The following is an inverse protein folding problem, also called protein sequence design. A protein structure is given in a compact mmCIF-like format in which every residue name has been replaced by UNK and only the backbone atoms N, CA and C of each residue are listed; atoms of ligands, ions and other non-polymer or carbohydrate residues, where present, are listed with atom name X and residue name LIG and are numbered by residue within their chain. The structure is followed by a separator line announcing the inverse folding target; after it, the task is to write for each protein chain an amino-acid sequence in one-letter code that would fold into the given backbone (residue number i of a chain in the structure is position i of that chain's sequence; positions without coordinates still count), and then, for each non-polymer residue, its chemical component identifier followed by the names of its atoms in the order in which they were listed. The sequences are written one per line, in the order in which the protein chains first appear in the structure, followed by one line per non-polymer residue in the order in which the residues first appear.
data_IF_219704301649
#
_entry.id   IF_219704301649
#
_cell.length_a   1.000
_cell.length_b   1.000
_cell.length_c   1.000
_cell.angle_alpha   90.00
_cell.angle_beta   90.00
_cell.angle_gamma   90.00
#
_symmetry.space_group_name_H-M   'P 1'
#
loop_
_entity.id
_entity.type
_entity.pdbx_description
1 polymer ?
#
# COMPACT_ATOMS: atom_id res chain seq x y z
N UNK A 1 -86.77 -13.59 21.02
CA UNK A 1 -86.55 -13.19 22.75
C UNK A 1 -85.46 -13.45 22.98
N UNK A 2 -84.29 -13.06 23.71
CA UNK A 2 -83.01 -13.61 23.93
C UNK A 2 -81.85 -12.36 24.00
N UNK A 3 -81.08 -11.80 24.67
CA UNK A 3 -80.10 -10.58 24.45
C UNK A 3 -78.61 -12.02 24.34
N UNK A 4 -77.69 -11.30 23.73
CA UNK A 4 -77.05 -9.90 23.68
C UNK A 4 -75.88 -9.98 23.64
N UNK A 5 -74.94 -9.16 23.23
CA UNK A 5 -73.43 -8.48 23.36
C UNK A 5 -72.56 -8.56 22.10
N UNK A 6 -71.81 -7.59 21.69
CA UNK A 6 -70.48 -8.18 20.51
C UNK A 6 -69.58 -6.51 21.42
N UNK A 7 -68.44 -7.86 20.91
CA UNK A 7 -66.67 -6.84 21.06
C UNK A 7 -65.90 -6.80 20.02
N UNK A 8 -66.09 -6.13 19.30
CA UNK A 8 -64.32 -5.75 17.89
C UNK A 8 -63.33 -4.66 18.67
N UNK A 9 -62.26 -5.28 18.22
CA UNK A 9 -61.09 -4.28 18.77
C UNK A 9 -60.38 -4.36 17.66
N UNK A 10 -59.69 -3.27 17.30
CA UNK A 10 -58.42 -3.82 16.06
C UNK A 10 -57.88 -2.32 16.46
N UNK A 11 -56.42 -3.01 16.13
CA UNK A 11 -55.00 -1.68 15.76
C UNK A 11 -54.99 -0.21 16.61
N UNK A 12 -53.33 -0.57 16.28
CA UNK A 12 -53.16 1.04 16.05
C UNK A 12 -51.83 1.27 16.77
N UNK A 13 -50.52 1.92 16.01
CA UNK A 13 -49.26 1.87 16.19
C UNK A 13 -48.54 2.92 17.17
N UNK A 14 -47.70 2.71 17.25
CA UNK A 14 -46.97 3.48 18.03
C UNK A 14 -45.97 4.57 17.55
N UNK A 15 -46.10 6.25 17.89
CA UNK A 15 -44.79 7.02 17.51
C UNK A 15 -45.60 8.35 18.16
N UNK A 16 -44.61 9.24 18.77
CA UNK A 16 -44.61 10.77 19.11
C UNK A 16 -45.07 11.20 20.77
N UNK A 17 -44.33 11.47 21.34
CA UNK A 17 -44.04 12.78 21.56
C UNK A 17 -45.17 13.06 22.80
N UNK A 18 -43.69 13.46 23.98
CA UNK A 18 -43.66 14.70 24.89
C UNK A 18 -45.65 15.07 25.56
N UNK A 19 -44.98 14.82 27.41
CA UNK A 19 -45.01 15.91 28.36
C UNK A 19 -44.03 16.35 29.53
N UNK A 20 -43.94 17.13 30.32
CA UNK A 20 -42.89 17.44 31.58
C UNK A 20 -44.17 17.10 32.34
N UNK A 21 -43.28 17.12 33.67
CA UNK A 21 -42.10 18.14 34.29
C UNK A 21 -42.02 17.67 35.75
N UNK A 22 -40.87 18.07 36.38
CA UNK A 22 -40.46 18.26 37.39
C UNK A 22 -40.23 17.67 39.01
N UNK A 23 -39.41 17.46 39.73
CA UNK A 23 -39.35 17.81 41.35
C UNK A 23 -38.20 17.26 41.67
N UNK A 24 -36.82 17.55 41.04
CA UNK A 24 -35.75 18.22 42.42
C UNK A 24 -34.94 17.65 43.63
N UNK A 25 -33.75 17.40 43.14
CA UNK A 25 -33.06 17.73 44.43
C UNK A 25 -31.44 17.20 44.13
N UNK A 26 -30.47 18.50 44.32
CA UNK A 26 -29.17 18.76 43.66
C UNK A 26 -28.46 18.12 44.75
N UNK A 27 -27.06 17.81 44.46
CA UNK A 27 -26.19 18.65 45.11
C UNK A 27 -25.15 19.31 44.14
N UNK A 28 -24.64 20.10 43.75
CA UNK A 28 -23.31 20.88 43.97
C UNK A 28 -22.20 20.12 43.56
N UNK A 29 -21.39 20.64 42.39
CA UNK A 29 -19.96 21.53 42.53
C UNK A 29 -19.50 21.08 41.55
N UNK A 30 -18.65 22.17 40.59
CA UNK A 30 -17.74 21.97 39.79
C UNK A 30 -17.25 21.91 38.65
N UNK A 31 -17.00 23.23 37.82
CA UNK A 31 -16.04 23.54 36.89
C UNK A 31 -16.77 23.40 35.55
N UNK A 32 -17.65 24.22 34.48
CA UNK A 32 -17.63 23.66 33.44
C UNK A 32 -17.81 25.34 32.32
N UNK A 33 -16.30 25.99 32.79
CA UNK A 33 -15.79 27.10 32.39
C UNK A 33 -14.06 26.95 31.62
N UNK A 34 -13.99 25.36 31.19
CA UNK A 34 -12.89 25.41 30.77
C UNK A 34 -12.97 24.97 28.81
N UNK A 35 -14.28 24.31 28.61
CA UNK A 35 -14.01 24.00 27.23
C UNK A 35 -14.74 24.82 26.29
N UNK A 36 -15.18 26.12 26.43
CA UNK A 36 -15.77 26.99 26.07
C UNK A 36 -14.47 27.82 25.72
N UNK A 37 -13.41 28.04 26.11
CA UNK A 37 -12.15 28.78 26.26
C UNK A 37 -11.08 28.03 25.59
N UNK A 38 -11.25 26.53 25.98
CA UNK A 38 -10.35 25.98 24.41
C UNK A 38 -10.89 25.41 23.02
N UNK A 39 -12.06 26.02 22.79
CA UNK A 39 -12.64 26.34 21.41
C UNK A 39 -12.86 27.47 20.95
N UNK A 40 -12.89 28.50 22.27
CA UNK A 40 -12.21 29.89 21.07
C UNK A 40 -10.75 30.26 21.29
N UNK A 41 -9.86 29.42 22.10
CA UNK A 41 -8.70 29.26 21.74
C UNK A 41 -7.87 28.85 20.44
N UNK A 42 -8.79 27.72 20.03
CA UNK A 42 -8.81 26.76 19.11
C UNK A 42 -9.10 27.75 17.42
N UNK A 43 -10.61 28.12 17.70
CA UNK A 43 -11.08 29.21 17.08
C UNK A 43 -9.98 30.16 16.62
N UNK A 44 -9.63 30.96 17.45
CA UNK A 44 -8.36 31.84 17.37
C UNK A 44 -6.98 31.37 16.69
N UNK A 45 -6.94 30.78 16.98
CA UNK A 45 -5.09 30.27 16.85
C UNK A 45 -6.07 29.22 14.74
N UNK A 46 -6.95 29.14 14.67
CA UNK A 46 -7.40 28.60 13.36
C UNK A 46 -7.48 30.33 12.28
N UNK A 47 -8.34 31.09 13.39
CA UNK A 47 -7.80 32.67 12.48
C UNK A 47 -6.96 33.43 12.89
N UNK A 48 -5.54 33.37 13.21
CA UNK A 48 -4.32 33.52 12.99
C UNK A 48 -3.97 32.50 11.89
N UNK A 49 -3.79 31.07 12.40
CA UNK A 49 -3.27 30.33 10.57
C UNK A 49 -3.97 30.77 9.52
N UNK A 50 -5.15 30.80 9.53
CA UNK A 50 -5.98 31.59 8.36
C UNK A 50 -5.52 33.14 8.11
N UNK A 51 -5.05 33.77 8.75
CA UNK A 51 -4.89 34.76 8.74
C UNK A 51 -3.03 35.44 8.25
N UNK A 52 -2.79 34.39 8.67
CA UNK A 52 -1.10 33.99 8.19
C UNK A 52 -1.04 33.54 6.75
N UNK A 53 -1.69 32.59 6.42
CA UNK A 53 -1.74 31.72 5.11
C UNK A 53 -2.74 32.74 4.22
N UNK A 54 -3.41 33.79 4.44
CA UNK A 54 -3.97 35.35 3.74
C UNK A 54 -2.27 35.83 3.25
N UNK A 55 -1.64 35.93 4.42
CA UNK A 55 -0.31 36.91 4.79
C UNK A 55 0.80 36.19 3.32
N UNK A 56 0.44 35.15 3.64
CA UNK A 56 1.73 34.14 2.57
C UNK A 56 1.33 34.67 1.50
N UNK A 57 -0.13 34.43 1.05
CA UNK A 57 -0.21 34.75 -0.76
C UNK A 57 -0.26 36.27 -0.70
N UNK A 58 0.34 37.39 0.24
CA UNK A 58 0.21 38.91 -0.08
C UNK A 58 1.42 39.23 -0.20
N UNK A 59 2.45 38.40 0.86
CA UNK A 59 3.89 38.72 0.55
C UNK A 59 4.93 38.39 -0.33
N UNK A 60 4.07 37.38 -1.10
CA UNK A 60 5.04 36.84 -2.82
C UNK A 60 4.51 38.14 -3.52
N UNK A 61 4.04 39.04 -3.33
CA UNK A 61 3.66 40.04 -4.03
C UNK A 61 4.46 41.47 -3.91
N UNK A 62 4.85 41.80 -2.52
CA UNK A 62 5.45 42.62 -1.92
C UNK A 62 7.03 42.86 -1.67
N UNK A 63 7.66 41.68 -2.40
CA UNK A 63 9.76 42.26 -2.61
C UNK A 63 9.73 42.88 -3.64
N UNK A 64 9.33 43.80 -4.01
CA UNK A 64 10.13 44.45 -4.80
C UNK A 64 10.17 45.97 -3.66
N UNK A 65 11.28 46.32 -3.44
CA UNK A 65 11.39 47.30 -2.64
C UNK A 65 13.30 47.65 -2.67
N UNK A 66 13.14 47.83 -3.77
CA UNK A 66 14.16 49.49 -4.84
C UNK A 66 13.58 50.47 -4.59
N UNK A 67 14.79 51.32 -4.01
CA UNK A 67 14.33 52.86 -3.76
C UNK A 67 13.79 53.76 -5.08
N UNK A 68 12.91 54.43 -4.50
CA UNK A 68 12.26 55.78 -5.88
C UNK A 68 13.51 56.61 -5.90
N UNK A 69 14.41 56.34 -7.02
CA UNK A 69 15.20 56.92 -7.48
C UNK A 69 14.41 57.93 -8.72
N UNK A 70 13.86 59.05 -8.33
CA UNK A 70 13.04 59.65 -9.66
C UNK A 70 14.46 60.19 -10.39
N UNK A 71 13.57 60.11 -11.74
CA UNK A 71 14.23 60.27 -13.17
C UNK A 71 15.08 59.30 -13.87
N UNK A 72 13.93 58.06 -14.83
CA UNK A 72 14.12 58.21 -16.05
C UNK A 72 12.84 58.07 -16.76
N UNK A 73 12.70 59.21 -17.59
CA UNK A 73 11.14 59.21 -18.60
C UNK A 73 11.32 58.47 -20.05
N UNK A 74 11.49 57.09 -19.38
CA UNK A 74 11.86 55.77 -20.71
C UNK A 74 11.43 54.89 -19.60
N UNK A 75 10.47 53.73 -20.24
CA UNK A 75 10.24 53.34 -21.63
C UNK A 75 8.86 52.34 -21.37
N UNK A 76 7.89 52.62 -22.48
CA UNK A 76 6.91 51.86 -21.97
C UNK A 76 7.28 50.40 -21.98
N UNK A 77 6.76 49.18 -21.11
CA UNK A 77 7.59 48.02 -21.77
C UNK A 77 7.21 47.57 -22.60
N UNK A 78 8.74 47.60 -23.00
CA UNK A 78 8.80 47.30 -25.13
C UNK A 78 7.88 45.64 -24.67
N UNK A 79 6.92 45.39 -25.90
CA UNK A 79 6.59 43.87 -26.23
C UNK A 79 7.31 42.66 -26.19
N UNK A 80 8.62 42.98 -25.78
CA UNK A 80 9.24 41.87 -25.65
C UNK A 80 9.55 41.50 -24.01
N UNK A 81 10.21 42.71 -23.18
CA UNK A 81 9.58 42.75 -21.60
C UNK A 81 8.25 42.15 -20.75
N UNK A 82 7.33 42.02 -21.98
CA UNK A 82 6.14 41.80 -21.57
C UNK A 82 5.57 40.20 -21.60
N UNK A 83 6.07 40.08 -23.13
CA UNK A 83 6.45 38.23 -23.14
C UNK A 83 7.07 37.54 -22.39
N UNK A 84 8.38 38.17 -21.87
CA UNK A 84 8.99 37.36 -21.34
C UNK A 84 8.57 37.18 -19.56
N UNK A 85 7.92 38.52 -18.77
CA UNK A 85 7.18 38.35 -18.07
C UNK A 85 6.05 37.35 -18.21
N UNK A 86 5.05 37.39 -19.00
CA UNK A 86 3.89 36.34 -19.29
C UNK A 86 4.08 34.94 -19.48
N UNK A 87 5.26 34.29 -19.99
CA UNK A 87 5.86 33.17 -20.29
C UNK A 87 6.59 32.46 -19.14
N UNK A 88 7.17 33.45 -18.59
CA UNK A 88 7.80 32.43 -17.14
C UNK A 88 7.02 32.96 -16.20
N UNK A 89 5.54 33.57 -15.71
CA UNK A 89 4.77 32.91 -15.32
C UNK A 89 3.95 32.08 -15.63
N UNK A 90 3.61 31.65 -16.92
CA UNK A 90 3.34 30.58 -17.34
C UNK A 90 3.86 29.44 -17.02
N UNK A 91 4.72 29.22 -17.09
CA UNK A 91 6.43 28.50 -16.83
C UNK A 91 6.10 28.03 -15.25
N UNK A 92 6.34 28.90 -14.37
CA UNK A 92 6.30 29.18 -13.03
C UNK A 92 4.35 28.66 -12.25
N UNK A 93 3.71 28.75 -12.91
CA UNK A 93 2.54 28.21 -12.45
C UNK A 93 2.68 26.67 -12.68
N UNK A 94 3.05 26.01 -14.29
CA UNK A 94 3.14 25.19 -14.62
C UNK A 94 4.19 24.18 -13.93
N UNK A 95 5.25 24.69 -13.19
CA UNK A 95 6.36 24.24 -12.14
C UNK A 95 5.78 24.26 -10.89
N UNK A 96 4.49 25.13 -10.58
CA UNK A 96 3.83 24.81 -9.27
C UNK A 96 2.80 23.51 -8.81
N UNK A 97 1.99 23.16 -10.21
CA UNK A 97 1.37 22.21 -10.64
C UNK A 97 1.89 20.96 -10.42
N UNK A 98 3.30 21.00 -10.90
CA UNK A 98 4.06 19.93 -11.29
C UNK A 98 4.45 19.63 -9.69
N UNK A 99 4.65 20.58 -8.79
CA UNK A 99 5.41 20.39 -7.41
C UNK A 99 3.92 19.67 -6.34
N UNK A 100 2.85 20.38 -6.45
CA UNK A 100 1.87 19.94 -5.88
C UNK A 100 1.23 18.27 -6.11
N UNK A 101 1.29 18.20 -7.50
CA UNK A 101 1.51 16.57 -7.72
C UNK A 101 2.07 15.68 -7.01
N UNK A 102 3.61 16.10 -7.26
CA UNK A 102 4.75 15.57 -6.61
C UNK A 102 4.71 14.95 -5.16
N UNK A 103 3.74 16.54 -4.32
CA UNK A 103 3.92 16.32 -2.70
C UNK A 103 2.34 15.29 -2.26
N UNK A 104 1.41 15.40 -3.47
CA UNK A 104 0.00 14.71 -3.37
C UNK A 104 0.47 13.41 -3.61
N UNK A 105 1.61 12.71 -4.29
CA UNK A 105 1.52 11.64 -5.07
C UNK A 105 2.32 10.94 -3.63
N UNK A 106 3.44 11.78 -2.84
CA UNK A 106 4.29 11.42 -1.76
C UNK A 106 3.19 11.24 -0.57
N UNK A 107 2.07 12.51 -0.54
CA UNK A 107 1.06 12.17 0.48
C UNK A 107 0.39 10.76 0.49
N UNK A 108 -0.30 10.38 -0.72
CA UNK A 108 -0.85 9.36 -1.12
C UNK A 108 -0.15 7.76 -1.13
N UNK A 109 1.22 8.40 -1.15
CA UNK A 109 1.99 6.99 -0.86
C UNK A 109 2.48 6.81 0.69
N UNK A 110 2.60 8.03 0.98
CA UNK A 110 2.47 7.60 2.95
C UNK A 110 0.96 7.18 2.96
N UNK A 111 0.23 7.48 2.97
CA UNK A 111 -1.09 6.91 3.51
C UNK A 111 -1.45 5.48 2.78
N UNK A 112 -0.88 5.31 1.42
CA UNK A 112 -1.41 4.06 1.15
C UNK A 112 -0.22 2.83 1.33
N UNK A 113 0.50 3.28 2.14
CA UNK A 113 1.38 2.42 2.78
C UNK A 113 0.57 1.45 3.67
N UNK A 114 -0.17 2.23 4.42
CA UNK A 114 -1.78 1.10 5.53
C UNK A 114 -2.00 0.26 4.86
N UNK A 115 -2.04 0.52 3.70
CA UNK A 115 -2.68 -0.87 2.69
C UNK A 115 -1.94 -1.94 2.47
N UNK A 116 -2.35 -3.08 2.79
CA UNK A 116 -2.41 -4.60 2.35
C UNK A 116 -1.80 -4.14 1.03
N UNK A 117 -0.65 -4.84 0.27
CA UNK A 117 -0.53 -4.90 -1.14
C UNK A 117 -0.31 -3.52 -1.79
N UNK A 118 0.35 -2.57 -0.74
CA UNK A 118 0.55 -1.02 -1.04
C UNK A 118 1.72 -1.26 -2.74
N UNK A 119 2.38 -2.49 -2.66
CA UNK A 119 3.88 -2.90 -3.59
C UNK A 119 3.70 -2.22 -4.75
N UNK A 120 2.54 -2.50 -5.50
CA UNK A 120 2.10 -2.01 -6.91
C UNK A 120 2.38 -0.17 -6.86
N UNK A 121 1.66 0.19 -5.81
CA UNK A 121 1.24 1.87 -5.41
C UNK A 121 2.33 2.56 -5.05
N UNK A 122 3.50 1.85 -4.31
CA UNK A 122 4.90 2.85 -3.78
C UNK A 122 5.54 2.92 -5.18
N UNK A 123 5.92 1.64 -6.03
CA UNK A 123 6.63 1.50 -6.93
C UNK A 123 6.16 2.04 -8.20
N UNK A 124 5.11 2.46 -8.64
CA UNK A 124 4.34 3.03 -9.39
C UNK A 124 4.37 4.64 -9.20
N UNK A 125 3.89 4.81 -8.00
CA UNK A 125 3.94 6.37 -7.74
C UNK A 125 5.51 6.97 -7.67
N UNK A 126 6.62 6.06 -7.16
CA UNK A 126 7.79 6.50 -7.42
C UNK A 126 8.24 6.85 -8.85
N UNK A 127 8.18 5.85 -9.33
CA UNK A 127 8.68 5.86 -11.13
C UNK A 127 7.74 7.12 -11.69
N UNK A 128 6.76 7.26 -11.36
CA UNK A 128 5.63 8.55 -11.89
C UNK A 128 6.37 9.95 -11.23
N UNK A 129 7.03 10.18 -10.04
CA UNK A 129 7.62 10.86 -9.42
C UNK A 129 8.96 11.07 -9.87
N UNK A 130 9.71 10.76 -10.32
CA UNK A 130 11.09 10.07 -11.14
C UNK A 130 10.71 11.00 -12.54
N UNK A 131 9.64 10.42 -13.33
CA UNK A 131 9.36 10.73 -14.33
C UNK A 131 8.98 12.60 -14.71
N UNK A 132 8.03 13.13 -13.37
CA UNK A 132 7.82 14.19 -13.06
C UNK A 132 8.70 15.11 -13.26
N UNK A 133 9.63 14.98 -13.09
CA UNK A 133 11.45 15.46 -12.50
C UNK A 133 11.81 15.63 -13.33
N UNK A 134 12.21 14.61 -14.59
CA UNK A 134 12.43 14.55 -15.81
C UNK A 134 11.80 15.91 -16.39
N UNK A 135 10.49 15.36 -16.76
CA UNK A 135 10.06 16.40 -17.63
C UNK A 135 9.44 17.45 -16.74
N UNK A 136 9.80 17.86 -15.73
CA UNK A 136 9.74 19.54 -15.58
C UNK A 136 11.61 20.08 -15.72
N UNK A 137 12.27 19.06 -15.78
CA UNK A 137 13.41 19.40 -15.99
C UNK A 137 13.81 20.25 -17.58
N UNK A 138 13.01 19.04 -18.57
CA UNK A 138 13.29 19.35 -20.15
C UNK A 138 12.22 21.00 -19.99
N UNK A 139 11.16 20.66 -19.37
CA UNK A 139 10.28 22.08 -19.81
C UNK A 139 11.17 23.28 -19.38
N UNK A 140 11.53 23.26 -17.74
CA UNK A 140 12.15 24.47 -17.46
C UNK A 140 14.09 24.73 -18.76
N UNK A 141 14.33 23.61 -19.47
CA UNK A 141 15.61 24.16 -19.99
C UNK A 141 14.65 24.93 -21.24
N UNK A 142 13.60 24.27 -22.24
CA UNK A 142 12.93 24.98 -23.14
C UNK A 142 12.66 26.62 -22.49
N UNK A 143 12.34 26.17 -21.38
CA UNK A 143 12.00 27.85 -20.95
C UNK A 143 12.79 29.17 -20.53
N UNK A 144 13.73 28.22 -19.83
CA UNK A 144 15.68 29.30 -20.02
C UNK A 144 15.59 29.68 -20.78
N UNK A 145 15.56 29.05 -22.19
CA UNK A 145 16.11 29.43 -23.66
C UNK A 145 15.26 30.42 -23.86
N UNK A 146 13.63 30.66 -23.99
CA UNK A 146 12.86 31.14 -24.45
C UNK A 146 12.73 32.64 -23.52
N UNK A 147 12.98 32.51 -22.15
CA UNK A 147 13.02 32.94 -21.06
C UNK A 147 13.81 33.65 -20.23
N UNK A 148 15.14 33.86 -21.00
CA UNK A 148 16.43 33.87 -20.15
C UNK A 148 16.78 34.82 -18.94
N UNK A 149 15.81 36.35 -19.23
CA UNK A 149 16.01 37.09 -18.00
C UNK A 149 14.97 36.57 -16.91
N UNK A 150 14.16 35.86 -16.82
CA UNK A 150 13.31 35.52 -15.89
C UNK A 150 13.35 34.05 -15.41
N UNK A 151 13.72 33.03 -16.64
CA UNK A 151 13.83 31.77 -15.81
C UNK A 151 15.30 30.61 -15.91
N UNK A 152 16.14 31.09 -14.46
CA UNK A 152 17.32 30.57 -14.92
C UNK A 152 17.59 29.30 -14.99
N UNK A 153 18.27 28.81 -15.88
CA UNK A 153 18.50 27.53 -16.55
C UNK A 153 19.01 26.68 -15.13
N UNK A 154 18.65 25.63 -14.88
CA UNK A 154 18.66 24.86 -13.51
C UNK A 154 20.38 24.00 -14.23
N UNK A 155 21.34 24.21 -13.46
CA UNK A 155 22.56 23.40 -13.38
C UNK A 155 22.12 21.94 -13.00
N UNK A 156 22.40 20.67 -13.79
CA UNK A 156 21.51 19.20 -13.68
C UNK A 156 21.95 18.58 -11.82
N UNK A 157 23.56 19.82 -11.01
CA UNK A 157 23.57 19.10 -9.72
C UNK A 157 22.52 19.46 -9.07
N UNK A 158 21.52 20.47 -9.30
CA UNK A 158 20.20 21.03 -8.24
C UNK A 158 19.03 20.20 -8.38
N UNK A 159 19.17 19.09 -9.19
CA UNK A 159 17.70 18.00 -8.76
C UNK A 159 18.11 17.03 -8.07
N UNK A 160 19.45 16.25 -7.92
CA UNK A 160 19.75 15.45 -6.98
C UNK A 160 18.71 15.67 -5.29
N UNK A 161 18.23 16.66 -5.21
CA UNK A 161 17.67 16.78 -3.67
C UNK A 161 16.97 18.32 -3.90
N UNK A 162 15.49 18.26 -4.08
CA UNK A 162 14.85 19.68 -3.50
C UNK A 162 14.93 19.74 -1.87
N UNK A 163 15.15 18.51 -0.96
CA UNK A 163 15.24 19.00 0.49
C UNK A 163 16.37 19.65 1.16
N UNK A 164 17.59 19.82 0.20
CA UNK A 164 19.01 20.58 0.55
C UNK A 164 19.14 22.01 0.85
N UNK A 165 18.10 22.44 0.68
CA UNK A 165 18.47 24.29 0.67
C UNK A 165 18.02 24.57 2.11
N UNK A 166 17.69 24.47 2.96
CA UNK A 166 17.29 24.82 4.49
C UNK A 166 18.01 24.05 5.54
N UNK A 167 18.97 24.13 5.54
CA UNK A 167 20.27 24.14 6.74
C UNK A 167 21.48 24.01 6.55
N UNK A 168 22.08 24.82 6.30
CA UNK A 168 23.80 25.06 6.66
C UNK A 168 23.78 24.94 8.14
N UNK A 169 23.71 23.37 8.78
CA UNK A 169 24.07 23.39 10.32
C UNK A 169 24.72 21.63 10.16
N UNK A 170 26.26 21.80 10.58
CA UNK A 170 26.91 20.94 10.70
C UNK A 170 26.51 19.65 11.64
N UNK A 171 26.56 18.84 10.88
CA UNK A 171 27.31 17.03 11.92
C UNK A 171 27.35 15.91 11.15
N UNK A 172 28.12 15.28 10.77
CA UNK A 172 28.17 13.93 10.41
C UNK A 172 26.86 12.54 11.58
N UNK A 173 25.81 12.28 11.08
CA UNK A 173 25.32 11.17 11.73
C UNK A 173 25.18 10.24 10.09
N UNK A 174 25.64 9.05 10.20
CA UNK A 174 26.04 7.58 9.76
C UNK A 174 23.43 7.27 9.75
N UNK A 175 23.74 7.30 8.44
CA UNK A 175 21.98 7.26 8.19
C UNK A 175 22.41 5.50 7.55
N UNK A 176 21.33 4.33 7.32
CA UNK A 176 21.34 3.28 7.21
C UNK A 176 21.11 3.04 5.58
N UNK A 177 21.91 2.14 5.16
CA UNK A 177 22.01 1.73 3.61
C UNK A 177 20.73 1.46 2.79
N UNK A 178 19.54 2.43 3.09
CA UNK A 178 18.34 2.26 2.54
C UNK A 178 17.31 3.11 1.60
N UNK A 179 18.40 4.13 1.90
CA UNK A 179 17.59 4.96 0.65
C UNK A 179 18.65 5.06 -0.59
N UNK A 180 18.22 4.34 -1.58
CA UNK A 180 18.94 4.74 -2.73
C UNK A 180 18.81 6.46 -3.03
N UNK A 181 19.62 7.01 -3.02
CA UNK A 181 19.63 7.91 -3.30
C UNK A 181 20.02 7.90 -5.07
N UNK A 182 19.19 7.88 -6.23
CA UNK A 182 19.20 7.31 -7.34
C UNK A 182 19.97 8.18 -8.08
N UNK A 183 21.16 7.64 -8.33
CA UNK A 183 22.20 8.17 -9.36
C UNK A 183 22.20 8.47 -10.64
N UNK A 184 22.15 9.58 -10.73
CA UNK A 184 23.03 10.20 -12.22
C UNK A 184 21.77 10.31 -13.34
N UNK A 185 20.57 11.20 -13.01
CA UNK A 185 20.16 11.55 -14.37
C UNK A 185 21.42 11.81 -15.63
N UNK A 186 21.42 10.88 -16.14
CA UNK A 186 21.83 10.71 -17.24
C UNK A 186 21.63 12.34 -17.95
N UNK A 187 22.30 12.59 -19.18
CA UNK A 187 22.11 14.02 -19.85
C UNK A 187 21.09 14.15 -20.93
N UNK A 188 19.94 14.58 -20.32
CA UNK A 188 18.73 14.38 -21.18
C UNK A 188 18.88 15.53 -21.77
N UNK A 189 18.73 15.12 -23.23
CA UNK A 189 18.94 16.14 -24.67
C UNK A 189 17.20 16.08 -24.51
N UNK A 190 17.34 17.46 -25.26
CA UNK A 190 15.97 18.25 -25.65
C UNK A 190 15.37 17.01 -26.91
N UNK A 191 15.79 16.47 -27.25
CA UNK A 191 15.26 15.19 -28.61
C UNK A 191 14.52 14.02 -28.16
N UNK A 192 14.69 14.21 -26.55
CA UNK A 192 13.99 13.01 -25.88
C UNK A 192 12.60 13.30 -25.43
N UNK A 193 12.54 14.42 -25.51
CA UNK A 193 11.19 14.99 -25.33
C UNK A 193 9.93 13.77 -25.43
N UNK A 194 9.79 13.58 -26.50
CA UNK A 194 8.78 12.77 -27.10
C UNK A 194 8.75 11.19 -26.65
N UNK A 195 9.92 11.43 -26.27
CA UNK A 195 9.79 9.44 -25.87
C UNK A 195 9.79 9.40 -23.96
N UNK A 196 10.28 10.54 -23.32
CA UNK A 196 10.15 11.22 -22.03
C UNK A 196 8.39 11.37 -21.57
N UNK A 197 7.66 12.30 -22.95
CA UNK A 197 6.07 11.78 -22.56
C UNK A 197 5.43 10.52 -22.74
N UNK A 198 5.96 9.98 -24.00
CA UNK A 198 5.68 8.76 -23.92
C UNK A 198 5.77 7.67 -22.60
N UNK A 199 7.14 7.89 -22.30
CA UNK A 199 7.70 7.15 -20.57
C UNK A 199 6.37 7.60 -19.49
N UNK A 200 6.11 9.31 -19.73
CA UNK A 200 5.20 9.42 -18.60
C UNK A 200 3.57 8.83 -18.73
N UNK A 201 3.43 8.71 -19.95
CA UNK A 201 1.82 8.11 -19.90
C UNK A 201 2.10 6.17 -19.58
N UNK A 202 3.07 6.20 -19.92
CA UNK A 202 3.34 4.45 -19.20
C UNK A 202 3.32 4.32 -17.38
N UNK A 203 3.87 5.20 -17.34
CA UNK A 203 4.00 5.31 -16.13
C UNK A 203 2.68 5.54 -15.06
N UNK A 204 1.76 6.76 -15.54
CA UNK A 204 0.45 7.08 -15.58
C UNK A 204 -0.54 6.02 -15.04
N UNK A 205 -0.31 5.47 -16.35
CA UNK A 205 -1.36 4.39 -16.83
C UNK A 205 -0.79 3.11 -15.55
N UNK A 206 0.55 2.55 -15.58
CA UNK A 206 0.61 1.89 -14.46
C UNK A 206 0.28 2.23 -13.50
N UNK A 207 0.06 3.77 -12.57
CA UNK A 207 -0.06 3.33 -11.52
C UNK A 207 -1.72 4.05 -11.27
N UNK A 208 -2.27 3.50 -12.40
CA UNK A 208 -3.77 3.58 -12.54
C UNK A 208 -4.01 2.48 -12.40
N UNK A 209 -3.24 1.42 -13.09
CA UNK A 209 -3.50 0.28 -12.74
C UNK A 209 -3.47 -0.29 -11.36
N UNK A 210 -2.26 0.08 -10.94
CA UNK A 210 -2.47 -0.12 -9.66
C UNK A 210 -3.22 0.50 -8.63
N UNK A 211 -3.68 1.51 -8.99
CA UNK A 211 -4.84 1.90 -7.93
C UNK A 211 -5.83 1.07 -8.17
N UNK A 212 -6.42 0.68 -9.00
CA UNK A 212 -8.02 -0.09 -9.71
C UNK A 212 -7.71 -1.24 -8.74
N UNK A 213 -6.62 -1.73 -8.25
CA UNK A 213 -5.92 -2.84 -7.70
C UNK A 213 -7.19 -2.96 -6.11
N UNK A 214 -7.47 -2.13 -5.87
CA UNK A 214 -8.45 -1.60 -4.69
C UNK A 214 -9.57 -1.03 -5.38
N UNK A 215 -10.66 -1.53 -4.79
CA UNK A 215 -12.18 -1.31 -5.26
C UNK A 215 -12.37 -0.16 -4.57
N UNK A 216 -11.87 0.01 -3.24
CA UNK A 216 -12.02 1.27 -2.32
C UNK A 216 -11.42 2.68 -2.63
N UNK A 217 -10.44 2.80 -4.08
CA UNK A 217 -10.01 3.48 -4.73
C UNK A 217 -10.09 4.01 -6.70
N UNK A 218 -10.96 3.15 -6.70
CA UNK A 218 -12.11 3.35 -8.11
C UNK A 218 -12.91 4.56 -8.21
N UNK A 219 -12.73 5.12 -8.59
CA UNK A 219 -13.52 6.56 -9.02
C UNK A 219 -13.40 6.64 -9.98
N UNK A 220 -14.84 7.00 -10.72
CA UNK A 220 -14.84 7.13 -12.09
C UNK A 220 -14.28 8.13 -13.19
N UNK A 221 -14.56 9.58 -11.32
CA UNK A 221 -13.63 10.91 -12.32
C UNK A 221 -11.65 10.60 -12.27
N UNK A 222 -11.68 9.80 -11.12
CA UNK A 222 -10.39 9.54 -11.76
C UNK A 222 -9.53 8.51 -12.84
N UNK A 223 -10.43 8.02 -12.91
CA UNK A 223 -10.09 7.01 -14.04
C UNK A 223 -10.27 8.22 -15.17
N UNK A 224 -10.99 8.36 -15.76
CA UNK A 224 -11.67 9.11 -16.73
C UNK A 224 -10.66 10.39 -16.71
N UNK A 225 -9.69 11.37 -15.40
CA UNK A 225 -8.91 11.81 -16.05
C UNK A 225 -7.43 11.62 -16.20
N UNK A 226 -7.46 10.35 -15.64
CA UNK A 226 -5.89 10.10 -15.56
C UNK A 226 -5.78 9.35 -17.56
N UNK A 227 -7.12 8.39 -17.50
CA UNK A 227 -6.82 7.79 -18.96
C UNK A 227 -6.88 9.12 -20.14
N UNK A 228 -7.77 10.18 -19.92
CA UNK A 228 -7.69 11.15 -20.80
C UNK A 228 -6.29 11.93 -21.01
N UNK A 229 -5.19 11.77 -19.84
CA UNK A 229 -4.18 12.48 -19.86
C UNK A 229 -3.17 11.54 -20.29
N UNK A 230 -3.71 10.24 -20.23
CA UNK A 230 -2.45 9.14 -20.93
C UNK A 230 -2.69 9.34 -22.95
N UNK A 231 -3.91 9.70 -23.05
CA UNK A 231 -4.32 9.49 -24.26
C UNK A 231 -3.57 11.65 -24.86
N UNK A 232 -3.47 12.42 -24.24
CA UNK A 232 -3.13 13.46 -24.75
C UNK A 232 -1.69 13.47 -24.79
N UNK A 233 -0.94 12.91 -23.72
CA UNK A 233 0.20 12.32 -23.54
C UNK A 233 0.88 11.82 -24.76
N UNK A 234 -0.04 11.08 -25.24
CA UNK A 234 0.33 9.49 -26.30
C UNK A 234 0.50 10.93 -27.41
N UNK A 235 -0.91 11.58 -27.82
CA UNK A 235 -0.97 12.07 -29.13
C UNK A 235 0.29 12.99 -28.91
N UNK A 236 0.54 13.93 -27.97
CA UNK A 236 1.53 14.70 -27.87
C UNK A 236 2.82 14.40 -28.23
N UNK A 237 2.92 13.10 -27.88
CA UNK A 237 4.29 12.47 -27.97
C UNK A 237 4.88 11.70 -29.68
N UNK A 238 3.49 11.97 -29.83
CA UNK A 238 3.42 11.56 -31.38
C UNK A 238 3.52 12.81 -32.18
N UNK A 239 3.32 13.95 -32.10
CA UNK A 239 3.06 15.15 -32.54
C UNK A 239 4.64 15.82 -32.47
N UNK A 240 5.35 15.67 -31.23
CA UNK A 240 6.46 16.10 -31.35
C UNK A 240 7.49 15.01 -32.15
N UNK A 241 7.45 13.75 -32.55
CA UNK A 241 8.23 12.65 -32.70
C UNK A 241 8.04 13.68 -34.25
N UNK A 242 7.11 14.14 -34.86
CA UNK A 242 7.25 15.09 -36.43
C UNK A 242 8.07 15.98 -36.70
N UNK A 243 8.58 16.82 -34.90
CA UNK A 243 9.47 18.20 -35.24
C UNK A 243 11.33 17.42 -34.43
N UNK A 244 11.13 16.05 -34.84
CA UNK A 244 12.43 15.06 -34.47
C UNK A 244 13.90 16.37 -35.63
N UNK A 245 14.79 16.07 -34.55
CA UNK A 245 16.32 17.20 -35.00
C UNK A 245 15.99 18.57 -34.86
N UNK A 246 14.60 19.25 -34.44
CA UNK A 246 14.28 20.53 -34.64
C UNK A 246 13.48 21.45 -33.70
N UNK A 247 14.16 20.42 -32.17
CA UNK A 247 13.22 21.07 -30.72
C UNK A 247 14.56 22.31 -30.38
N UNK A 248 15.36 22.98 -31.23
CA UNK A 248 16.23 23.44 -31.54
C UNK A 248 15.60 25.37 -31.54
N UNK A 249 14.76 25.01 -32.96
CA UNK A 249 14.06 25.73 -33.82
C UNK A 249 13.24 26.96 -32.52
N UNK A 250 13.28 28.29 -32.92
CA UNK A 250 12.24 29.31 -31.78
C UNK A 250 10.88 28.80 -31.94
N UNK A 251 10.27 28.20 -33.01
CA UNK A 251 9.07 27.75 -33.40
C UNK A 251 8.66 26.49 -32.44
N UNK A 252 9.23 25.30 -32.29
CA UNK A 252 9.00 24.29 -31.89
C UNK A 252 8.97 24.72 -30.16
N UNK A 253 10.20 25.58 -30.05
CA UNK A 253 9.91 25.68 -28.24
C UNK A 253 8.91 26.46 -27.94
N UNK A 254 8.25 27.54 -28.74
CA UNK A 254 7.21 28.55 -27.85
C UNK A 254 5.92 27.21 -28.36
N UNK A 255 5.78 26.12 -29.01
CA UNK A 255 4.90 25.04 -29.09
C UNK A 255 5.21 24.41 -27.61
N UNK A 256 6.50 23.58 -27.42
CA UNK A 256 6.18 23.09 -26.43
C UNK A 256 6.22 24.33 -25.21
N UNK A 257 6.47 25.19 -24.83
CA UNK A 257 5.89 26.27 -24.13
C UNK A 257 4.47 26.48 -23.82
N UNK A 258 4.10 26.45 -24.89
CA UNK A 258 1.96 26.39 -25.15
C UNK A 258 1.42 25.00 -24.39
N UNK A 259 2.28 23.98 -24.63
CA UNK A 259 2.03 22.52 -24.24
C UNK A 259 1.78 22.63 -22.68
N UNK A 260 3.08 23.34 -22.31
CA UNK A 260 2.67 23.03 -20.56
C UNK A 260 1.92 23.80 -20.15
N UNK A 261 1.51 24.50 -20.56
CA UNK A 261 -0.08 25.65 -20.13
C UNK A 261 -1.13 24.03 -20.03
N UNK A 262 -1.23 23.33 -21.42
CA UNK A 262 -2.73 22.27 -21.40
C UNK A 262 -2.33 21.19 -20.54
N UNK A 263 -0.90 20.86 -20.40
CA UNK A 263 -0.92 20.00 -19.50
C UNK A 263 -0.34 20.19 -18.42
N UNK A 264 -0.32 21.25 -17.98
CA UNK A 264 -0.38 22.02 -16.45
C UNK A 264 -2.18 21.68 -15.83
N UNK A 265 -3.16 21.54 -16.93
CA UNK A 265 -4.43 21.71 -16.46
C UNK A 265 -4.90 20.29 -15.85
N UNK A 266 -4.54 19.40 -16.78
CA UNK A 266 -4.59 17.94 -16.26
C UNK A 266 -4.47 17.17 -15.75
N UNK A 267 -2.89 17.83 -14.79
CA UNK A 267 -2.03 17.74 -13.73
C UNK A 267 -2.92 18.21 -12.76
N UNK A 268 -3.76 19.21 -12.68
CA UNK A 268 -4.03 20.03 -11.70
C UNK A 268 -5.27 19.39 -11.57
N UNK A 269 -6.28 18.93 -12.40
CA UNK A 269 -7.35 18.09 -12.50
C UNK A 269 -6.86 16.53 -11.38
N UNK A 270 -5.80 15.75 -12.37
CA UNK A 270 -5.13 14.49 -11.12
C UNK A 270 -5.21 14.94 -9.95
N UNK A 271 -4.58 15.94 -9.33
CA UNK A 271 -4.05 16.70 -8.39
C UNK A 271 -5.44 16.74 -7.50
N UNK A 272 -6.54 17.24 -7.78
CA UNK A 272 -7.17 17.66 -7.38
C UNK A 272 -8.18 16.38 -6.75
N UNK A 273 -8.58 15.26 -8.01
CA UNK A 273 -8.44 13.96 -7.39
C UNK A 273 -8.01 12.88 -6.52
N UNK A 274 -7.07 12.87 -6.91
CA UNK A 274 -6.13 12.36 -5.88
C UNK A 274 -5.56 13.10 -4.17
N UNK A 275 -6.45 14.11 -4.14
CA UNK A 275 -6.18 14.91 -2.89
C UNK A 275 -7.12 14.65 -1.92
N UNK A 276 -8.49 14.39 -2.90
CA UNK A 276 -9.52 13.82 -2.45
C UNK A 276 -9.54 12.11 -1.67
N UNK A 277 -8.90 10.86 -2.54
CA UNK A 277 -9.05 9.43 -2.17
C UNK A 277 -8.03 9.76 -1.35
N UNK A 278 -6.72 10.96 -1.10
CA UNK A 278 -5.72 10.26 0.01
C UNK A 278 -6.03 10.52 1.48
N UNK A 279 -7.42 12.01 1.60
CA UNK A 279 -8.39 11.70 2.97
C UNK A 279 -9.21 10.64 3.25
N UNK A 280 -9.65 10.15 2.46
CA UNK A 280 -10.68 8.73 2.30
C UNK A 280 -10.05 8.14 3.03
N UNK A 281 -8.34 6.95 2.49
CA UNK A 281 -7.66 6.84 2.87
C UNK A 281 -7.24 6.41 4.33
N UNK A 282 -7.30 7.72 4.90
CA UNK A 282 -6.63 8.09 6.31
C UNK A 282 -7.65 8.10 7.27
N UNK A 283 -8.94 8.14 6.65
CA UNK A 283 -10.51 7.95 7.54
C UNK A 283 -10.63 6.45 7.83
N UNK A 284 -10.53 5.92 7.11
CA UNK A 284 -11.72 4.29 6.88
C UNK A 284 -10.43 3.99 7.94
N UNK A 285 -9.19 3.81 7.84
CA UNK A 285 -7.91 3.29 8.70
C UNK A 285 -8.32 3.66 10.41
N UNK A 286 -8.36 4.73 10.76
CA UNK A 286 -8.77 4.96 11.75
C UNK A 286 -10.27 4.45 12.46
N UNK A 287 -11.07 3.76 11.55
CA UNK A 287 -12.39 3.06 12.14
C UNK A 287 -12.05 1.42 11.98
N UNK A 288 -11.36 0.95 11.01
CA UNK A 288 -10.45 -0.40 11.60
C UNK A 288 -9.56 -1.13 12.42
N UNK A 289 -9.24 -0.06 12.84
CA UNK A 289 -8.17 0.39 14.03
C UNK A 289 -9.00 -0.38 15.54
N UNK A 290 -10.00 -0.03 15.77
CA UNK A 290 -11.32 -0.02 16.79
C UNK A 290 -11.47 -1.05 17.70
N UNK A 291 -11.51 -2.51 16.46
CA UNK A 291 -12.15 -3.60 17.27
C UNK A 291 -10.82 -4.75 17.28
N UNK A 292 -10.27 -5.49 18.22
CA UNK A 292 -11.25 -6.46 18.99
C UNK A 292 -10.39 -6.34 20.21
N UNK A 293 -11.34 -6.76 21.62
CA UNK A 293 -10.74 -7.18 22.21
C UNK A 293 -12.42 -7.33 23.11
N UNK A 294 -12.51 -8.79 23.25
CA UNK A 294 -13.93 -9.68 23.96
C UNK A 294 -13.37 -10.86 24.08
N UNK A 295 -12.26 -11.67 24.38
CA UNK A 295 -12.42 -12.95 24.13
C UNK A 295 -11.34 -13.62 25.40
N UNK A 296 -10.71 -12.85 26.27
CA UNK A 296 -9.94 -13.43 26.62
C UNK A 296 -10.45 -13.10 28.57
N UNK A 297 -11.45 -13.93 28.73
CA UNK A 297 -12.22 -14.20 30.21
C UNK A 297 -13.06 -15.47 30.02
N UNK A 298 -12.22 -16.71 30.38
CA UNK A 298 -12.77 -18.04 30.15
C UNK A 298 -11.84 -19.26 30.48
N UNK A 299 -10.49 -18.65 31.53
CA UNK A 299 -9.28 -19.49 31.83
C UNK A 299 -9.46 -19.85 32.95
N UNK A 300 -10.86 -20.14 33.44
CA UNK A 300 -10.84 -20.50 34.94
C UNK A 300 -12.16 -21.80 34.85
N UNK A 301 -11.69 -22.75 34.80
CA UNK A 301 -12.70 -23.48 35.28
C UNK A 301 -11.77 -25.46 35.07
N UNK A 302 -11.83 -25.92 36.25
CA UNK A 302 -11.39 -27.27 36.99
C UNK A 302 -10.28 -27.74 36.47
N UNK A 303 -9.46 -27.67 36.80
CA UNK A 303 -8.09 -28.89 37.25
C UNK A 303 -8.46 -29.94 38.09
N UNK A 304 -9.03 -29.80 39.01
CA UNK A 304 -8.99 -30.61 40.21
C UNK A 304 -9.64 -32.03 40.11
N UNK A 305 -10.03 -32.48 39.40
CA UNK A 305 -10.66 -33.47 39.13
C UNK A 305 -10.10 -34.98 38.15
N UNK A 306 -9.19 -35.99 38.80
CA UNK A 306 -8.20 -36.80 38.01
C UNK A 306 -8.61 -38.37 38.75
N UNK A 307 -9.02 -39.24 38.17
CA UNK A 307 -8.75 -40.23 38.22
C UNK A 307 -10.06 -40.95 37.59
N UNK A 308 -10.98 -40.97 36.93
CA UNK A 308 -11.96 -41.71 36.16
C UNK A 308 -12.00 -41.40 34.92
N UNK A 309 -11.81 -43.10 33.83
CA UNK A 309 -11.37 -42.63 32.51
C UNK A 309 -12.73 -41.92 31.91
N UNK A 310 -13.80 -41.49 32.31
CA UNK A 310 -14.35 -40.38 31.89
C UNK A 310 -14.25 -39.05 32.12
N UNK A 311 -13.32 -38.73 33.21
CA UNK A 311 -12.94 -37.59 33.71
C UNK A 311 -11.45 -37.19 32.84
N UNK A 312 -10.30 -38.23 32.41
CA UNK A 312 -9.70 -37.96 31.70
C UNK A 312 -9.79 -38.13 30.36
N UNK A 313 -10.84 -38.77 30.03
CA UNK A 313 -11.52 -38.56 28.50
C UNK A 313 -11.48 -36.43 28.23
N UNK A 314 -12.94 -36.51 28.70
CA UNK A 314 -13.00 -35.25 29.23
C UNK A 314 -11.82 -34.25 28.96
N UNK A 315 -11.26 -34.44 30.02
CA UNK A 315 -9.89 -33.50 29.88
C UNK A 315 -9.10 -33.52 28.77
N UNK A 316 -8.76 -35.07 27.73
CA UNK A 316 -8.20 -34.71 26.62
C UNK A 316 -8.46 -33.94 25.24
N UNK A 317 -10.13 -33.84 25.87
CA UNK A 317 -10.76 -33.46 24.62
C UNK A 317 -11.04 -31.96 24.84
N UNK A 318 -10.74 -30.96 26.37
CA UNK A 318 -10.74 -30.18 26.44
C UNK A 318 -9.84 -29.11 26.12
N UNK A 319 -8.28 -30.19 26.56
CA UNK A 319 -6.97 -29.62 26.11
C UNK A 319 -6.78 -29.11 24.21
N UNK A 320 -7.66 -30.16 23.73
CA UNK A 320 -7.21 -30.86 22.30
C UNK A 320 -8.41 -29.43 21.68
N UNK A 321 -9.12 -29.12 22.23
CA UNK A 321 -10.23 -28.17 21.87
C UNK A 321 -9.57 -26.85 22.61
N UNK A 322 -8.71 -26.17 23.05
CA UNK A 322 -8.08 -25.07 23.32
C UNK A 322 -6.80 -25.15 22.41
N UNK A 323 -5.98 -26.19 22.16
CA UNK A 323 -4.89 -26.03 20.99
C UNK A 323 -5.21 -25.56 19.85
N UNK A 324 -6.28 -26.47 19.43
CA UNK A 324 -6.99 -26.32 18.29
C UNK A 324 -7.28 -24.68 18.40
N UNK A 325 -7.99 -24.58 19.30
CA UNK A 325 -8.45 -22.88 19.39
C UNK A 325 -7.66 -21.64 19.07
N UNK A 326 -6.12 -22.03 19.98
CA UNK A 326 -5.49 -21.12 19.60
C UNK A 326 -4.69 -21.31 18.64
N UNK A 327 -4.66 -22.19 17.90
CA UNK A 327 -4.09 -22.61 16.88
C UNK A 327 -5.02 -22.07 15.31
N UNK A 328 -6.34 -21.71 15.88
CA UNK A 328 -7.63 -21.24 15.07
C UNK A 328 -6.84 -19.90 15.07
N UNK A 329 -6.76 -18.88 16.14
CA UNK A 329 -6.65 -17.56 16.69
C UNK A 329 -5.37 -17.07 15.88
N UNK A 330 -4.42 -17.91 16.24
CA UNK A 330 -3.40 -17.65 15.72
C UNK A 330 -2.95 -17.70 13.80
N UNK A 331 -3.75 -18.61 13.11
CA UNK A 331 -3.93 -18.68 12.29
C UNK A 331 -4.48 -17.63 11.64
N UNK A 332 -5.33 -17.54 12.58
CA UNK A 332 -6.79 -15.95 11.89
C UNK A 332 -5.62 -14.67 12.16
N UNK A 333 -4.97 -14.97 13.16
CA UNK A 333 -3.91 -13.40 13.51
C UNK A 333 -3.15 -13.65 12.27
N UNK A 334 -2.47 -14.55 11.84
CA UNK A 334 -1.89 -14.99 10.56
C UNK A 334 -1.89 -14.35 9.35
N UNK A 335 -3.51 -14.88 8.97
CA UNK A 335 -4.84 -14.35 8.15
C UNK A 335 -4.60 -12.59 8.39
N UNK A 336 -5.15 -12.43 9.08
CA UNK A 336 -4.84 -10.40 9.13
C UNK A 336 -3.89 -9.77 9.49
N UNK A 337 -2.94 -10.40 9.86
CA UNK A 337 -1.54 -10.09 9.61
C UNK A 337 -0.90 -9.97 8.24
N UNK A 338 -1.63 -11.20 7.84
CA UNK A 338 -1.21 -11.48 5.85
C UNK A 338 -1.83 -10.48 5.42
N UNK A 339 -3.22 -10.11 5.94
CA UNK A 339 -4.10 -8.73 5.01
C UNK A 339 -3.60 -7.66 5.32
N UNK A 340 -3.16 -7.24 6.49
CA UNK A 340 -2.79 -6.01 6.84
C UNK A 340 -0.98 -5.40 6.82
N UNK A 341 -0.08 -6.50 6.28
CA UNK A 341 1.47 -6.16 5.95
C UNK A 341 1.11 -5.27 4.86
N UNK A 342 1.26 -4.17 5.17
CA UNK A 342 1.83 -3.00 4.24
C UNK A 342 2.73 -3.43 3.45
N UNK A 343 4.14 -4.17 3.39
CA UNK A 343 5.16 -5.10 2.64
C UNK A 343 5.90 -5.62 4.10
N UNK A 344 6.41 -6.93 3.64
CA UNK A 344 7.62 -7.62 4.57
C UNK A 344 8.52 -6.14 4.49
N UNK A 345 8.73 -5.89 6.02
CA UNK A 345 8.72 -6.15 7.07
C UNK A 345 9.31 -5.08 8.46
N UNK A 346 8.88 -4.87 9.27
CA UNK A 346 9.55 -4.50 10.54
C UNK A 346 9.67 -5.67 11.95
N UNK A 347 11.09 -6.02 11.72
CA UNK A 347 10.99 -7.11 13.44
C UNK A 347 10.38 -6.94 14.46
N UNK A 348 9.81 -7.75 14.83
CA UNK A 348 9.89 -8.53 16.56
C UNK A 348 9.72 -9.64 16.52
N UNK A 349 10.72 -10.59 17.11
CA UNK A 349 10.65 -12.06 17.47
C UNK A 349 9.37 -11.99 18.67
N UNK A 350 8.15 -12.83 17.36
CA UNK A 350 7.41 -13.41 18.09
C UNK A 350 7.88 -14.75 19.15
N UNK A 351 7.76 -14.49 20.05
CA UNK A 351 8.65 -16.13 20.75
C UNK A 351 8.02 -17.13 20.28
N UNK A 352 8.95 -18.22 19.52
CA UNK A 352 8.43 -19.80 19.80
C UNK A 352 7.91 -20.33 21.07
N UNK A 353 8.25 -19.58 22.18
CA UNK A 353 8.23 -19.90 23.43
C UNK A 353 6.74 -20.10 24.09
N UNK A 354 5.52 -19.75 23.71
CA UNK A 354 4.14 -20.08 23.52
C UNK A 354 3.87 -21.18 23.67
N UNK A 355 4.16 -22.49 22.58
CA UNK A 355 4.40 -23.91 22.83
C UNK A 355 4.82 -24.54 23.58
N UNK A 356 5.66 -23.84 24.03
CA UNK A 356 6.96 -24.59 24.82
C UNK A 356 6.39 -24.43 26.04
N UNK A 357 5.30 -23.66 26.43
CA UNK A 357 4.51 -23.80 28.23
C UNK A 357 3.72 -24.50 28.43
N UNK A 358 3.12 -24.83 26.75
CA UNK A 358 1.64 -25.55 26.90
C UNK A 358 2.19 -27.18 27.04
N UNK A 359 3.06 -27.65 26.16
CA UNK A 359 3.80 -28.95 26.69
C UNK A 359 4.42 -29.55 27.72
N UNK A 360 5.50 -27.99 28.27
CA UNK A 360 5.57 -28.34 29.66
C UNK A 360 4.58 -28.57 30.91
N UNK A 361 3.45 -27.49 30.50
CA UNK A 361 2.61 -27.00 31.55
C UNK A 361 1.88 -28.72 31.67
N UNK A 362 1.74 -29.29 30.35
CA UNK A 362 0.90 -30.78 30.53
C UNK A 362 1.98 -31.63 31.00
N UNK A 363 2.90 -32.22 30.89
CA UNK A 363 3.59 -32.51 31.42
C UNK A 363 4.65 -32.53 32.72
N UNK A 364 4.19 -31.07 33.33
CA UNK A 364 3.88 -30.73 34.54
C UNK A 364 2.88 -30.66 36.13
N UNK A 365 2.05 -30.72 35.29
CA UNK A 365 0.25 -31.10 35.64
C UNK A 365 -0.02 -32.70 36.35
N UNK A 366 0.82 -33.08 35.70
CA UNK A 366 0.84 -35.33 35.94
C UNK A 366 -0.29 -35.68 35.34
N UNK A 367 -0.60 -35.28 33.76
CA UNK A 367 -1.92 -35.94 33.49
C UNK A 367 -1.95 -37.12 32.68
N UNK A 368 -2.82 -37.61 31.94
CA UNK A 368 -2.51 -39.17 31.89
C UNK A 368 -1.74 -39.03 30.47
N UNK A 369 -0.72 -40.17 30.43
CA UNK A 369 -0.31 -40.38 29.37
C UNK A 369 -0.32 -39.94 28.07
N UNK A 370 -1.89 -40.56 27.75
CA UNK A 370 -2.59 -39.95 26.32
C UNK A 370 -2.33 -38.73 25.93
N UNK A 371 -3.10 -38.31 26.79
CA UNK A 371 -3.44 -36.49 27.08
C UNK A 371 -2.43 -35.93 26.61
N UNK A 372 -1.07 -35.94 27.45
CA UNK A 372 0.73 -35.26 27.10
C UNK A 372 0.82 -35.82 25.84
N UNK A 373 0.40 -37.22 25.24
CA UNK A 373 1.29 -37.92 23.87
C UNK A 373 0.11 -36.73 22.90
N UNK A 374 -0.79 -36.65 22.87
CA UNK A 374 -2.12 -35.98 21.32
C UNK A 374 -1.35 -34.53 21.84
N UNK A 375 -1.44 -33.90 22.99
CA UNK A 375 -1.03 -32.39 22.80
C UNK A 375 0.15 -32.39 22.47
N UNK A 376 1.38 -33.18 22.70
CA UNK A 376 2.91 -33.21 21.87
C UNK A 376 2.78 -32.98 20.53
N UNK A 377 1.86 -34.17 19.63
CA UNK A 377 1.60 -34.66 18.32
C UNK A 377 1.09 -33.17 17.62
N UNK A 378 -0.25 -32.59 18.52
CA UNK A 378 -0.55 -31.24 17.41
C UNK A 378 -0.23 -30.49 17.97
N UNK A 379 0.80 -30.01 18.84
CA UNK A 379 1.65 -28.71 18.93
C UNK A 379 2.75 -29.01 17.95
N UNK A 380 3.40 -30.11 18.06
CA UNK A 380 4.35 -30.45 16.90
C UNK A 380 4.10 -29.86 15.73
N UNK A 381 2.88 -30.28 15.08
CA UNK A 381 2.07 -30.56 13.64
C UNK A 381 1.93 -28.61 13.66
N UNK A 382 1.18 -28.18 14.59
CA UNK A 382 1.39 -26.97 14.91
C UNK A 382 2.26 -26.08 14.81
N UNK A 383 3.74 -26.04 15.25
CA UNK A 383 4.74 -25.67 14.94
C UNK A 383 5.37 -26.06 13.59
N UNK A 384 5.10 -27.12 13.33
CA UNK A 384 5.77 -27.14 11.80
C UNK A 384 4.70 -26.55 10.90
N UNK A 385 3.70 -25.79 11.04
CA UNK A 385 2.52 -25.19 10.38
C UNK A 385 2.73 -23.73 9.96
N UNK A 386 3.35 -23.10 11.45
CA UNK A 386 3.59 -22.31 11.18
C UNK A 386 5.20 -21.28 10.78
N UNK A 387 6.21 -22.77 11.05
CA UNK A 387 7.62 -22.72 10.18
C UNK A 387 7.56 -22.74 8.77
N UNK A 388 6.44 -23.45 8.11
CA UNK A 388 6.49 -23.87 6.85
C UNK A 388 5.77 -22.24 6.05
N UNK A 389 5.08 -21.59 7.05
CA UNK A 389 4.64 -20.12 6.70
C UNK A 389 5.30 -19.03 6.90
N UNK A 390 6.28 -19.36 7.68
CA UNK A 390 7.56 -18.20 7.86
C UNK A 390 8.61 -18.66 7.14
N UNK A 391 8.74 -19.78 6.67
CA UNK A 391 9.52 -19.96 5.37
C UNK A 391 9.60 -19.40 4.39
N UNK A 392 7.89 -19.57 4.20
CA UNK A 392 6.99 -18.89 2.87
C UNK A 392 7.42 -17.26 3.16
N UNK A 393 7.29 -16.57 4.22
CA UNK A 393 7.84 -15.75 4.77
C UNK A 393 8.93 -15.10 4.77
N UNK A 394 9.78 -15.69 4.95
CA UNK A 394 11.10 -15.66 4.48
C UNK A 394 11.77 -15.31 3.08
N UNK A 395 10.99 -16.11 2.09
CA UNK A 395 11.31 -16.31 0.63
C UNK A 395 10.47 -15.29 -0.25
N UNK A 396 9.63 -14.96 -0.42
CA UNK A 396 8.95 -13.90 -1.23
C UNK A 396 9.80 -12.70 -0.72
N UNK A 397 10.61 -12.10 0.92
CA UNK A 397 11.11 -11.10 0.85
C UNK A 397 12.31 -11.35 0.65
N UNK A 398 13.11 -11.89 0.41
CA UNK A 398 14.24 -12.50 -0.26
C UNK A 398 13.93 -12.49 -1.96
N UNK A 399 12.90 -12.78 -2.45
CA UNK A 399 12.78 -12.71 -3.66
C UNK A 399 12.52 -11.11 -3.93
N UNK A 400 11.30 -10.77 -3.58
CA UNK A 400 11.32 -8.93 -3.44
C UNK A 400 12.57 -7.92 -3.46
N UNK A 401 13.53 -8.15 -2.37
CA UNK A 401 14.42 -7.68 -2.15
C UNK A 401 15.81 -8.05 -3.21
N UNK A 402 15.47 -9.14 -3.74
CA UNK A 402 16.39 -9.64 -4.95
C UNK A 402 16.00 -9.01 -6.62
N UNK A 403 14.23 -9.02 -6.70
CA UNK A 403 13.90 -8.62 -8.30
C UNK A 403 13.61 -7.28 -7.84
N UNK A 404 13.94 -6.77 -6.88
CA UNK A 404 13.38 -4.66 -6.91
C UNK A 404 11.96 -5.06 -7.18
N UNK A 405 11.11 -6.43 -7.21
CA UNK A 405 9.46 -6.00 -7.22
C UNK A 405 8.98 -6.51 -8.20
N UNK A 406 9.86 -6.78 -9.43
CA UNK A 406 9.69 -6.93 -10.80
C UNK A 406 9.02 -8.53 -10.79
N UNK A 407 9.22 -9.34 -10.09
CA UNK A 407 8.84 -10.39 -10.11
C UNK A 407 8.73 -11.14 -9.04
N UNK A 408 7.35 -11.80 -8.94
CA UNK A 408 6.55 -12.65 -8.20
C UNK A 408 6.87 -14.14 -7.89
N UNK A 409 6.82 -13.99 -6.51
CA UNK A 409 7.40 -15.75 -5.86
C UNK A 409 6.96 -16.93 -6.51
N UNK A 410 6.01 -17.15 -7.10
CA UNK A 410 5.13 -18.12 -7.36
C UNK A 410 6.28 -18.30 -9.31
N UNK A 411 6.52 -17.29 -9.69
CA UNK A 411 7.02 -16.76 -11.04
C UNK A 411 8.53 -17.63 -10.80
N UNK A 412 9.37 -16.93 -9.76
CA UNK A 412 10.63 -17.45 -9.42
C UNK A 412 10.77 -18.60 -8.90
N UNK A 413 9.40 -19.87 -8.43
CA UNK A 413 9.22 -20.69 -7.69
C UNK A 413 9.26 -21.62 -9.01
N UNK A 414 8.12 -21.31 -10.37
CA UNK A 414 7.89 -21.73 -11.66
C UNK A 414 9.34 -21.74 -11.99
N UNK A 415 10.05 -21.23 -12.15
CA UNK A 415 11.30 -21.02 -13.11
C UNK A 415 12.73 -21.78 -12.79
N UNK A 416 12.32 -22.04 -11.05
CA UNK A 416 13.25 -23.14 -10.25
C UNK A 416 13.27 -24.32 -9.92
N UNK A 417 11.77 -24.21 -10.21
CA UNK A 417 11.34 -26.18 -10.04
C UNK A 417 11.00 -26.46 -11.41
N UNK A 418 11.37 -25.81 -13.19
CA UNK A 418 11.95 -25.97 -13.95
C UNK A 418 13.61 -26.52 -14.26
N UNK A 419 13.88 -25.26 -14.05
CA UNK A 419 15.84 -25.96 -13.49
C UNK A 419 15.96 -26.97 -12.36
N UNK A 420 15.03 -27.22 -11.52
CA UNK A 420 14.95 -28.29 -10.65
C UNK A 420 14.99 -29.72 -11.46
N UNK A 421 13.75 -30.07 -12.40
CA UNK A 421 13.47 -31.06 -12.93
C UNK A 421 14.42 -31.10 -13.89
N UNK A 422 15.48 -30.39 -14.69
CA UNK A 422 15.85 -29.83 -15.62
C UNK A 422 17.31 -30.33 -15.27
N UNK A 423 17.72 -30.72 -13.61
CA UNK A 423 18.91 -31.43 -13.47
C UNK A 423 18.98 -33.03 -13.40
N UNK A 424 19.88 -33.43 -14.32
CA UNK A 424 19.47 -34.46 -14.46
C UNK A 424 19.63 -36.14 -13.80
N UNK A 425 19.99 -35.48 -12.12
CA UNK A 425 20.33 -36.36 -10.89
C UNK A 425 18.88 -36.92 -10.37
N UNK A 426 17.94 -35.14 -10.13
CA UNK A 426 16.51 -35.29 -9.82
C UNK A 426 15.74 -35.91 -11.12
N UNK A 427 15.69 -35.84 -12.67
CA UNK A 427 15.18 -36.52 -13.17
C UNK A 427 15.06 -38.10 -13.46
N UNK A 428 16.38 -38.47 -12.57
CA UNK A 428 16.80 -39.74 -12.53
C UNK A 428 15.71 -40.05 -11.16
N UNK A 429 16.14 -39.69 -9.82
CA UNK A 429 15.75 -40.29 -8.69
C UNK A 429 14.20 -40.01 -9.02
N UNK A 430 13.24 -39.22 -9.57
CA UNK A 430 12.16 -39.26 -9.48
C UNK A 430 11.05 -40.19 -10.74
N UNK A 431 12.18 -40.96 -12.06
CA UNK A 431 11.10 -41.58 -12.83
C UNK A 431 11.67 -42.88 -12.68
N UNK A 432 12.91 -43.20 -12.40
CA UNK A 432 13.12 -44.47 -11.91
C UNK A 432 12.91 -45.26 -10.93
N UNK A 433 12.26 -45.09 -9.76
CA UNK A 433 11.82 -45.86 -8.95
C UNK A 433 10.25 -45.78 -9.10
N UNK A 434 9.36 -45.46 -10.20
CA UNK A 434 8.46 -45.09 -11.13
C UNK A 434 8.23 -46.51 -11.89
N UNK A 435 9.62 -46.67 -12.88
CA UNK A 435 10.04 -47.74 -13.47
C UNK A 435 10.14 -48.76 -13.16
N UNK A 436 11.05 -49.00 -11.56
CA UNK A 436 11.26 -50.10 -11.19
C UNK A 436 9.77 -50.51 -10.72
N UNK A 437 9.16 -49.64 -10.02
CA UNK A 437 7.31 -50.27 -9.59
C UNK A 437 6.68 -50.83 -10.29
N UNK A 438 6.95 -49.81 -11.39
CA UNK A 438 5.73 -50.87 -12.42
C UNK A 438 6.48 -52.61 -12.96
N UNK A 439 7.83 -52.68 -13.24
CA UNK A 439 8.70 -53.86 -13.64
C UNK A 439 8.19 -55.02 -12.24
N UNK A 440 8.46 -54.67 -11.14
CA UNK A 440 8.31 -55.04 -10.09
C UNK A 440 7.15 -55.26 -9.88
N UNK A 441 5.65 -54.95 -10.11
CA UNK A 441 4.54 -55.28 -10.21
C UNK A 441 3.98 -56.42 -11.12
N UNK A 442 4.32 -55.78 -12.35
CA UNK A 442 4.21 -57.16 -13.66
C UNK A 442 4.77 -58.11 -13.59
N UNK A 443 6.06 -58.43 -12.82
CA UNK A 443 7.29 -59.48 -12.59
C UNK A 443 5.92 -60.03 -11.39
N UNK A 444 5.84 -59.80 -10.51
CA UNK A 444 4.49 -60.02 -9.36
C UNK A 444 3.49 -60.58 -9.88
N UNK A 445 2.83 -59.73 -10.66
CA UNK A 445 1.70 -60.59 -11.78
C UNK A 445 2.25 -61.55 -11.86
N UNK A 446 3.14 -61.48 -12.99
CA UNK A 446 3.46 -62.84 -13.68
C UNK A 446 3.84 -64.24 -13.10
N UNK A 447 4.22 -63.94 -11.55
CA UNK A 447 4.62 -65.13 -10.88
C UNK A 447 3.19 -65.78 -10.64
N UNK A 448 2.72 -64.84 -9.81
CA UNK A 448 1.04 -65.14 -9.59
C UNK A 448 -0.04 -65.68 -10.38
N UNK A 449 0.35 -65.54 -11.58
CA UNK A 449 -0.60 -66.71 -12.65
C UNK A 449 0.38 -68.31 -13.13
N UNK A 450 1.75 -67.96 -13.17
CA UNK A 450 2.11 -69.13 -12.96
C UNK A 450 2.12 -70.26 -11.55
N UNK A 451 2.25 -69.36 -10.59
CA UNK A 451 1.64 -70.63 -9.26
C UNK A 451 0.40 -70.83 -9.49
N UNK A 452 -0.47 -69.76 -9.50
CA UNK A 452 -1.92 -69.90 -10.14
C UNK A 452 -2.29 -71.45 -10.97
N UNK A 453 -1.85 -71.15 -12.14
CA UNK A 453 -1.72 -72.51 -13.01
C UNK A 453 -1.08 -73.56 -12.75
N UNK A 454 -0.15 -73.67 -11.90
CA UNK A 454 0.28 -75.05 -11.45
C UNK A 454 -0.38 -75.32 -10.24
N UNK A 455 -1.16 -74.76 -9.28
CA UNK A 455 -2.61 -75.03 -8.81
C UNK A 455 -3.69 -75.76 -9.36
N UNK A 456 -4.07 -74.87 -10.67
CA UNK A 456 -5.05 -75.70 -11.26
C UNK A 456 -4.44 -77.09 -12.01
N UNK A 457 -3.31 -77.04 -12.08
CA UNK A 457 -2.76 -78.38 -12.94
C UNK A 457 -2.50 -79.77 -11.86
N UNK A 458 -2.49 -78.92 -10.53
CA UNK A 458 -2.47 -80.16 -9.28
C UNK A 458 -3.73 -81.01 -9.42
N UNK A 459 -4.62 -79.70 -8.81
CA UNK A 459 -5.92 -79.48 -8.67
C UNK A 459 -7.01 -80.77 -9.96
N UNK A 460 -6.28 -81.02 -10.75
CA UNK A 460 -7.19 -81.67 -11.97
C UNK A 460 -6.56 -83.42 -11.82
N UNK A 461 -5.17 -83.71 -11.20
CA UNK A 461 -4.76 -84.70 -10.77
C UNK A 461 -5.03 -85.69 -10.37
N UNK A 462 -5.93 -84.88 -8.93
CA UNK A 462 -6.36 -85.97 -8.25
C UNK A 462 -8.13 -85.99 -8.12
#
# INVERSE_FOLDING_TARGET
MGRGVPLTEAATNPNDLTALSSSASAPVGGSRTGSNTKRKQTLISLLDALAELSKDEELDVSSTNQQPSFEDDRDVPTVDEHLQKVGADAFNKFQRRITNLDKELRNFANAARQLGSSVGILSSSYHLRERLAQILFLFRENAADLFPRKVLGQTQESLVNPNYHWRKGKKHRHTPPHVHNTIVMEKLDPEDFPEQLQMFARDVTTFLDCLNEFPEFTDEAVNTSILSLEGDLKYWASCLKAYEGQFRYPAVRRYLHDLSSEMGDHIDSITSSLSVSSRLVSLQFVLHRNTPRSHCDKLQFSFNTTGTPLADAVNAFWFTSLVFSIGAAVNSLLGLTWKQAMYRSPGHRVPCMLFHGLVVFAYSSGQHRITSTLTTAFSACSCFGLAAVSVWFASERWTFSRHNGQKWLADVLSETKVKVYSMPGIKWLVYEPRAWAWDVSHWGRRQWRRASNSLANMSSRT
#
